data_IF_521561949813
#
_entry.id   IF_521561949813
#
_cell.length_a   1.000
_cell.length_b   1.000
_cell.length_c   1.000
_cell.angle_alpha   90.00
_cell.angle_beta   90.00
_cell.angle_gamma   90.00
#
_symmetry.space_group_name_H-M   'P 1'
#
loop_
_entity.id
_entity.type
_entity.pdbx_description
1 polymer ?
#
# COMPACT_ATOMS: atom_id res chain seq x y z
N UNK A 1 15.79 -13.88 15.65
CA UNK A 1 15.89 -13.18 14.45
C UNK A 1 15.48 -12.09 14.40
N UNK A 2 16.10 -10.37 13.60
CA UNK A 2 16.27 -9.49 13.95
C UNK A 2 14.38 -8.97 12.83
N UNK A 3 13.62 -8.37 13.16
CA UNK A 3 12.61 -8.01 12.22
C UNK A 3 13.00 -6.72 11.42
N UNK A 4 13.06 -7.00 10.35
CA UNK A 4 13.34 -5.90 9.25
C UNK A 4 11.73 -5.17 9.14
N UNK A 5 11.84 -3.66 9.45
CA UNK A 5 10.75 -3.04 9.01
C UNK A 5 11.24 -2.01 8.84
N UNK A 6 10.38 -0.97 7.84
CA UNK A 6 10.92 0.56 7.26
C UNK A 6 10.48 0.88 8.86
N UNK A 7 11.51 2.52 9.00
CA UNK A 7 11.69 3.49 9.68
C UNK A 7 11.37 4.43 9.41
N UNK A 8 11.61 5.42 10.50
CA UNK A 8 11.03 7.01 9.91
C UNK A 8 11.99 7.45 9.22
N UNK A 9 13.29 7.14 9.21
CA UNK A 9 14.49 7.41 8.65
C UNK A 9 14.57 7.21 7.17
N UNK A 10 14.00 5.44 6.93
CA UNK A 10 13.93 5.49 5.88
C UNK A 10 12.93 5.49 4.61
N UNK A 11 11.80 6.15 5.12
CA UNK A 11 11.07 6.73 4.45
C UNK A 11 11.40 8.31 4.40
N UNK A 12 11.86 9.03 5.09
CA UNK A 12 12.21 10.54 4.87
C UNK A 12 13.58 10.53 4.18
N UNK A 13 14.51 9.51 3.94
CA UNK A 13 15.57 9.08 3.13
C UNK A 13 14.79 8.98 1.40
N UNK A 14 13.93 8.48 1.30
CA UNK A 14 12.99 7.95 -0.07
C UNK A 14 12.73 9.70 -0.37
N UNK A 15 11.99 10.21 0.67
CA UNK A 15 11.26 11.49 0.02
C UNK A 15 12.20 12.20 -0.03
N UNK A 16 13.39 12.29 0.57
CA UNK A 16 14.38 13.10 0.15
C UNK A 16 15.09 13.16 -1.17
N UNK A 17 14.97 11.68 -1.80
CA UNK A 17 15.66 11.33 -3.20
C UNK A 17 14.76 11.37 -3.81
N UNK A 18 13.34 11.17 -3.95
CA UNK A 18 12.06 11.17 -5.10
C UNK A 18 12.28 13.26 -5.15
N UNK A 19 11.97 14.08 -4.15
CA UNK A 19 12.23 15.10 -4.48
C UNK A 19 13.85 15.88 -5.49
N UNK A 20 14.84 15.61 -5.10
CA UNK A 20 15.80 15.74 -5.61
C UNK A 20 16.17 15.58 -6.94
N UNK A 21 15.73 14.40 -6.94
CA UNK A 21 16.10 13.36 -8.41
C UNK A 21 15.05 12.45 -9.47
N UNK A 22 13.49 12.65 -8.85
CA UNK A 22 12.44 12.25 -9.66
C UNK A 22 12.22 11.22 -9.40
N UNK A 23 11.11 10.74 -9.37
CA UNK A 23 10.44 9.27 -9.58
C UNK A 23 11.42 8.45 -10.47
N UNK A 24 11.66 7.54 -9.79
CA UNK A 24 12.32 5.71 -11.03
C UNK A 24 10.46 5.14 -11.25
N UNK A 25 10.68 5.12 -12.23
CA UNK A 25 9.38 4.24 -13.07
C UNK A 25 8.64 3.87 -12.03
N UNK A 26 9.32 2.82 -11.76
CA UNK A 26 8.31 1.82 -10.35
C UNK A 26 7.67 2.57 -9.64
N UNK A 27 8.50 3.74 -8.89
CA UNK A 27 8.14 4.85 -7.67
C UNK A 27 7.11 5.48 -8.67
N UNK A 28 7.04 5.75 -10.06
CA UNK A 28 5.88 6.96 -10.05
C UNK A 28 4.74 5.74 -10.48
N UNK A 29 5.14 4.26 -10.91
CA UNK A 29 3.60 3.58 -10.92
C UNK A 29 2.92 3.51 -9.69
N UNK A 30 3.67 3.52 -8.82
CA UNK A 30 3.08 3.12 -7.09
C UNK A 30 2.98 4.58 -6.91
N UNK A 31 3.07 5.54 -6.83
CA UNK A 31 2.45 7.30 -6.87
C UNK A 31 1.14 7.22 -7.77
N UNK A 32 1.09 6.71 -8.96
CA UNK A 32 0.05 6.92 -9.68
C UNK A 32 -0.93 5.85 -9.68
N UNK A 33 -0.85 5.23 -9.10
CA UNK A 33 -1.74 4.07 -7.86
C UNK A 33 -2.10 4.80 -6.77
N UNK A 34 -1.43 5.01 -5.82
CA UNK A 34 -1.77 6.47 -5.26
C UNK A 34 -2.78 6.71 -5.47
N UNK A 35 -2.25 7.96 -5.96
CA UNK A 35 -3.15 8.86 -6.50
C UNK A 35 -4.77 8.76 -7.10
N UNK A 36 -4.84 7.21 -7.53
CA UNK A 36 -6.54 6.80 -8.31
C UNK A 36 -7.29 6.80 -7.04
N UNK A 37 -8.27 6.69 -7.20
CA UNK A 37 -9.64 5.97 -6.04
C UNK A 37 -8.86 4.65 -5.85
N UNK A 38 -9.36 3.87 -4.74
CA UNK A 38 -9.12 2.55 -4.40
C UNK A 38 -10.31 1.80 -5.62
N UNK A 39 -9.96 1.02 -6.15
CA UNK A 39 -10.49 -0.28 -7.22
C UNK A 39 -11.77 -0.92 -6.51
N UNK A 40 -11.35 -1.09 -5.15
CA UNK A 40 -12.12 -2.12 -4.10
C UNK A 40 -12.90 -1.06 -3.13
N UNK A 41 -14.03 -1.58 -2.73
CA UNK A 41 -14.93 -0.35 -2.26
C UNK A 41 -14.41 -1.03 -0.94
N UNK A 42 -14.76 0.05 0.77
CA UNK A 42 -14.18 -0.92 2.02
C UNK A 42 -15.59 -1.65 1.91
N UNK A 43 -15.05 -3.33 1.79
CA UNK A 43 -15.88 -3.96 2.04
C UNK A 43 -15.56 -4.83 3.72
N UNK A 44 -15.87 -5.26 4.05
CA UNK A 44 -15.67 -6.10 5.48
C UNK A 44 -15.68 -7.56 4.69
N UNK A 45 -14.21 -7.88 5.07
CA UNK A 45 -13.06 -9.00 5.10
C UNK A 45 -14.68 -10.26 5.33
N UNK A 46 -15.47 -10.68 5.52
CA UNK A 46 -16.36 -11.71 5.89
C UNK A 46 -16.92 -11.51 4.27
N UNK A 47 -17.12 -10.74 3.49
CA UNK A 47 -17.35 -10.91 1.78
C UNK A 47 -16.24 -11.19 1.25
N UNK A 48 -15.05 -11.10 1.67
CA UNK A 48 -14.05 -11.29 0.88
C UNK A 48 -13.72 -12.09 -0.12
N UNK A 49 -14.33 -13.60 0.48
CA UNK A 49 -14.41 -14.57 0.01
C UNK A 49 -15.51 -15.46 0.31
N UNK A 50 -16.34 -14.53 0.98
CA UNK A 50 -17.57 -15.32 1.19
C UNK A 50 -17.88 -16.53 1.86
N UNK A 51 -17.06 -17.31 2.74
CA UNK A 51 -16.72 -18.42 3.71
C UNK A 51 -17.47 -17.92 5.03
N UNK A 52 -17.16 -16.62 5.25
CA UNK A 52 -17.01 -16.24 6.85
C UNK A 52 -18.66 -15.90 6.46
N UNK A 53 -19.68 -16.05 5.62
CA UNK A 53 -21.07 -15.79 5.89
C UNK A 53 -21.63 -16.94 5.69
N UNK A 54 -21.04 -17.83 5.07
CA UNK A 54 -21.59 -19.42 4.97
C UNK A 54 -21.85 -20.09 6.53
N UNK A 55 -21.05 -19.79 7.12
CA UNK A 55 -21.12 -20.16 8.89
C UNK A 55 -22.27 -19.58 9.24
N UNK A 56 -22.52 -18.02 8.91
CA UNK A 56 -24.15 -17.43 9.66
C UNK A 56 -25.35 -17.82 8.95
N UNK A 57 -25.41 -18.54 8.32
CA UNK A 57 -26.50 -19.49 7.96
C UNK A 57 -26.87 -20.49 8.12
#
# INVERSE_FOLDING_TARGET
>A
MPVLKLRGHDVEEFVGVVRRYGASKDVQEMVDAANRPAEVAHIDVARACGTCMLKLA
#
